data_IF_602379632505
#
_entry.id   IF_602379632505
#
_cell.length_a   1.000
_cell.length_b   1.000
_cell.length_c   1.000
_cell.angle_alpha   90.00
_cell.angle_beta   90.00
_cell.angle_gamma   90.00
#
_symmetry.space_group_name_H-M   'P 1'
#
loop_
_entity.id
_entity.type
_entity.pdbx_description
1 polymer ?
#
# COMPACT_ATOMS: atom_id res chain seq x y z
N UNK A 1 7.94 19.39 -7.35
CA UNK A 1 6.93 19.74 -7.75
C UNK A 1 5.93 19.12 -6.12
N UNK A 2 5.50 20.13 -5.49
CA UNK A 2 5.41 20.23 -3.89
C UNK A 2 3.78 19.41 -4.02
N UNK A 3 3.73 18.85 -3.32
CA UNK A 3 2.07 18.38 -3.26
C UNK A 3 1.48 19.39 -1.97
N UNK A 4 0.26 20.30 -2.44
CA UNK A 4 0.00 21.14 -1.41
C UNK A 4 -1.61 21.02 -1.32
N UNK A 5 -1.73 19.67 -0.97
CA UNK A 5 -3.70 20.01 -0.75
C UNK A 5 -4.12 20.83 0.48
N UNK A 6 -5.09 21.75 0.02
CA UNK A 6 -5.68 22.98 0.97
C UNK A 6 -5.12 22.66 2.41
N UNK A 7 -5.15 23.71 2.84
CA UNK A 7 -5.24 23.92 4.83
C UNK A 7 -6.37 23.25 5.32
N UNK A 8 -6.39 22.14 5.95
CA UNK A 8 -7.07 21.49 7.01
C UNK A 8 -7.83 20.48 7.15
N UNK A 9 -7.12 19.80 5.60
CA UNK A 9 -7.78 18.26 6.04
C UNK A 9 -6.30 17.72 6.36
N UNK A 10 -6.34 16.79 7.46
CA UNK A 10 -5.52 15.72 7.85
C UNK A 10 -5.48 14.76 6.36
N UNK A 11 -4.28 14.48 5.84
CA UNK A 11 -4.36 13.12 5.10
C UNK A 11 -4.50 11.56 6.05
N UNK A 12 -5.51 11.18 6.16
CA UNK A 12 -5.59 10.09 6.59
C UNK A 12 -4.62 9.16 7.01
N UNK A 13 -4.56 8.53 7.99
CA UNK A 13 -3.01 8.14 8.47
C UNK A 13 -3.32 6.61 7.90
N UNK A 14 -4.30 6.15 7.57
CA UNK A 14 -4.14 4.88 6.53
C UNK A 14 -3.87 4.94 5.01
N UNK A 15 -4.07 5.94 4.43
CA UNK A 15 -3.55 6.74 3.10
C UNK A 15 -2.30 6.54 3.54
N UNK A 16 -1.52 7.82 4.57
CA UNK A 16 -0.28 7.89 4.23
C UNK A 16 0.65 6.85 4.59
N UNK A 17 -0.18 5.51 5.15
CA UNK A 17 0.62 4.38 5.74
C UNK A 17 1.02 3.31 4.68
N UNK A 18 -0.48 3.29 3.90
CA UNK A 18 -0.13 2.69 2.12
C UNK A 18 0.74 2.81 1.61
N UNK A 19 0.14 4.30 0.64
CA UNK A 19 1.43 5.00 0.78
C UNK A 19 2.98 4.81 0.55
N UNK A 20 3.16 4.67 2.34
CA UNK A 20 4.30 4.66 2.69
C UNK A 20 5.08 3.37 2.22
N UNK A 21 4.01 2.15 2.50
CA UNK A 21 4.31 0.64 2.52
C UNK A 21 4.67 0.62 1.04
N UNK A 22 3.92 1.23 -0.24
CA UNK A 22 3.53 1.05 -1.76
C UNK A 22 5.60 1.20 -1.88
N UNK A 23 6.28 2.41 -0.96
CA UNK A 23 7.42 3.18 -1.22
C UNK A 23 8.41 1.15 -0.85
N UNK A 24 8.01 0.73 0.28
CA UNK A 24 9.16 -0.47 1.21
C UNK A 24 9.14 -1.25 -0.06
N UNK A 25 8.08 -1.92 -0.28
CA UNK A 25 7.44 -2.38 -1.23
C UNK A 25 8.32 -3.21 -2.26
N UNK A 26 8.59 -1.56 -3.30
CA UNK A 26 9.17 -1.24 -4.20
C UNK A 26 10.72 -1.71 -4.08
N UNK A 27 10.84 -0.70 -3.15
CA UNK A 27 12.61 -1.48 -2.68
C UNK A 27 12.66 -2.43 -2.24
N UNK A 28 12.37 -3.36 -1.63
CA UNK A 28 12.46 -5.00 -1.31
C UNK A 28 12.13 -5.93 -2.55
N UNK A 29 11.21 -5.27 -3.54
CA UNK A 29 10.90 -6.32 -4.59
C UNK A 29 12.04 -5.78 -5.54
N UNK A 30 12.85 -4.79 -5.76
CA UNK A 30 14.00 -4.65 -6.75
C UNK A 30 15.43 -4.86 -5.70
N UNK A 31 15.05 -5.13 -4.68
CA UNK A 31 16.67 -6.01 -4.19
C UNK A 31 16.82 -7.16 -4.01
N UNK A 32 15.18 -8.09 -4.06
CA UNK A 32 15.22 -9.15 -4.06
C UNK A 32 15.31 -9.82 -5.82
N UNK A 33 15.58 -11.05 -5.70
CA UNK A 33 15.26 -11.96 -6.92
C UNK A 33 14.78 -12.70 -6.81
N UNK A 34 14.11 -13.88 -8.28
CA UNK A 34 13.64 -14.96 -7.91
C UNK A 34 12.36 -15.14 -8.07
N UNK A 35 11.75 -16.15 -7.06
CA UNK A 35 10.25 -16.17 -6.04
C UNK A 35 9.90 -15.17 -4.85
N UNK A 36 10.96 -14.44 -4.66
CA UNK A 36 10.96 -13.28 -3.81
C UNK A 36 10.74 -12.22 -4.25
N UNK A 37 11.39 -11.75 -5.35
CA UNK A 37 11.39 -10.70 -5.99
C UNK A 37 9.16 -10.54 -6.52
N UNK A 38 9.08 -11.62 -7.15
CA UNK A 38 7.55 -11.76 -7.24
C UNK A 38 6.66 -12.14 -6.47
N UNK A 39 6.87 -11.88 -5.01
CA UNK A 39 5.91 -12.53 -4.02
C UNK A 39 6.17 -10.53 -3.65
N UNK A 40 7.10 -9.84 -3.50
CA UNK A 40 7.42 -8.49 -3.10
C UNK A 40 6.37 -7.60 -4.11
N UNK A 41 6.10 -8.04 -5.41
CA UNK A 41 5.76 -7.48 -6.95
C UNK A 41 3.67 -8.00 -6.72
N UNK A 42 3.85 -8.54 -6.22
CA UNK A 42 2.55 -9.02 -5.36
C UNK A 42 1.97 -8.27 -4.43
N UNK A 43 2.45 -7.97 -3.33
CA UNK A 43 2.17 -6.87 -2.22
C UNK A 43 2.60 -5.59 -2.64
N UNK A 44 2.97 -5.47 -3.51
CA UNK A 44 2.83 -3.99 -4.30
C UNK A 44 1.61 -3.69 -5.25
N UNK A 45 1.13 -4.25 -5.86
CA UNK A 45 0.47 -4.24 -6.71
C UNK A 45 -1.19 -4.58 -5.64
N UNK A 46 -1.19 -5.02 -5.33
CA UNK A 46 -2.44 -5.14 -3.84
C UNK A 46 -2.58 -3.95 -2.76
N UNK A 47 -1.61 -3.15 -3.14
CA UNK A 47 -1.22 -1.86 -2.06
C UNK A 47 -1.81 -0.66 -2.88
N UNK A 48 -1.79 -1.04 -4.15
CA UNK A 48 -2.23 -0.02 -5.32
C UNK A 48 -3.86 0.18 -5.43
N UNK A 49 -4.14 -1.37 -5.70
CA UNK A 49 -6.06 -1.72 -4.91
C UNK A 49 -6.07 -1.01 -4.01
N UNK A 50 -5.45 -2.05 -3.02
CA UNK A 50 -5.87 -1.13 -1.05
C UNK A 50 -6.36 0.30 -1.31
N UNK A 51 -5.25 1.00 -1.52
CA UNK A 51 -4.95 2.39 -1.76
C UNK A 51 -6.64 3.38 -2.52
N UNK A 52 -6.44 2.67 -3.52
CA UNK A 52 -7.75 2.72 -4.42
C UNK A 52 -9.16 2.47 -3.60
N UNK A 53 -9.53 1.24 -2.69
CA UNK A 53 -10.56 1.10 -2.00
C UNK A 53 -10.44 2.40 -0.57
N UNK A 54 -9.50 2.48 -0.30
CA UNK A 54 -9.54 3.73 0.98
C UNK A 54 -9.59 5.17 -0.08
N UNK A 55 -8.93 5.91 -1.29
CA UNK A 55 -9.37 6.63 -1.79
C UNK A 55 -10.84 6.78 -1.97
N UNK A 56 -11.41 5.83 -2.26
CA UNK A 56 -12.73 5.60 -2.95
C UNK A 56 -13.98 5.29 -1.74
N UNK A 57 -13.49 5.43 -0.42
CA UNK A 57 -14.13 5.03 0.70
C UNK A 57 -15.24 3.72 0.67
N UNK A 58 -14.55 2.89 0.05
CA UNK A 58 -14.84 1.56 -0.23
C UNK A 58 -14.57 0.47 0.44
N UNK A 59 -15.53 0.35 1.78
CA UNK A 59 -15.03 -0.64 2.49
C UNK A 59 -13.50 -0.51 3.51
N UNK A 60 -13.11 0.50 3.39
CA UNK A 60 -11.58 1.00 3.80
C UNK A 60 -10.98 -0.14 5.02
N UNK A 61 -12.08 -0.25 5.69
CA UNK A 61 -11.55 -1.22 6.76
C UNK A 61 -11.42 -2.70 6.36
N UNK A 62 -12.10 -3.32 5.61
CA UNK A 62 -11.83 -4.78 4.89
C UNK A 62 -10.61 -4.81 3.57
N UNK A 63 -10.60 -3.48 3.02
CA UNK A 63 -10.00 -3.84 1.88
C UNK A 63 -8.30 -3.53 3.12
N UNK A 64 -8.14 -3.04 4.08
CA UNK A 64 -6.95 -2.93 4.40
C UNK A 64 -6.68 -4.15 5.52
N UNK A 65 -7.84 -5.17 5.70
CA UNK A 65 -7.68 -6.34 6.36
C UNK A 65 -6.82 -7.47 6.11
N UNK A 66 -7.72 -7.27 4.46
CA UNK A 66 -7.28 -8.18 3.09
C UNK A 66 -5.83 -7.69 2.79
N UNK A 67 -5.31 -6.75 3.10
CA UNK A 67 -4.02 -6.83 2.52
C UNK A 67 -2.93 -6.73 3.35
N UNK A 68 -3.46 -6.67 4.95
CA UNK A 68 -2.89 -7.15 5.83
C UNK A 68 -2.28 -8.80 6.14
N UNK A 69 -4.09 -9.30 5.69
CA UNK A 69 -3.69 -10.80 5.55
C UNK A 69 -2.54 -11.42 4.39
N UNK A 70 -2.50 -10.94 3.14
CA UNK A 70 -1.79 -10.83 2.07
C UNK A 70 -0.44 -10.72 2.72
N UNK A 71 0.16 -9.75 3.33
CA UNK A 71 1.35 -9.62 4.03
C UNK A 71 1.64 -10.75 4.78
N UNK A 72 1.23 -10.98 5.40
CA UNK A 72 1.16 -12.11 6.56
C UNK A 72 1.36 -13.44 6.05
N UNK A 73 0.73 -13.53 4.94
CA UNK A 73 0.56 -15.20 4.33
C UNK A 73 2.49 -14.94 3.53
N UNK A 74 2.56 -14.17 2.74
CA UNK A 74 3.61 -13.69 2.48
C UNK A 74 4.96 -13.57 3.11
N UNK A 75 5.06 -13.45 4.36
CA UNK A 75 5.98 -13.31 5.64
C UNK A 75 6.48 -14.71 5.72
#
# INVERSE_FOLDING_TARGET
MGWRRAEGDEEDPALFAIASWQIELRRRMLASRGREQGRWARLLELSYDTLGYLEQNVSPRLALETFLLECRKAS
#
